data_IF_619710198308
#
_entry.id   IF_619710198308
#
_cell.length_a   1.000
_cell.length_b   1.000
_cell.length_c   1.000
_cell.angle_alpha   90.00
_cell.angle_beta   90.00
_cell.angle_gamma   90.00
#
_symmetry.space_group_name_H-M   'P 1'
#
loop_
_entity.id
_entity.type
_entity.pdbx_description
1 polymer ?
#
# COMPACT_ATOMS: atom_id res chain seq x y z
N UNK A 1 6.51 -4.08 -13.40
CA UNK A 1 6.25 -2.94 -12.18
C UNK A 1 4.84 -4.01 -11.12
N UNK A 2 4.99 -3.80 -10.27
CA UNK A 2 4.26 -4.62 -8.70
C UNK A 2 4.12 -3.59 -7.64
N UNK A 3 3.57 -3.61 -7.14
CA UNK A 3 3.38 -3.67 -5.17
C UNK A 3 3.35 -5.07 -4.89
N UNK A 4 4.23 -4.90 -3.53
CA UNK A 4 4.75 -5.91 -2.91
C UNK A 4 3.40 -5.81 -1.17
N UNK A 5 3.06 -5.97 -0.96
CA UNK A 5 2.23 -5.84 0.49
C UNK A 5 2.47 -6.85 1.57
N UNK A 6 3.17 -6.16 2.87
CA UNK A 6 3.51 -7.10 3.47
C UNK A 6 2.68 -7.21 4.57
N UNK A 7 1.79 -8.44 5.05
CA UNK A 7 0.88 -9.04 6.21
C UNK A 7 1.65 -8.35 7.28
N UNK A 8 1.22 -7.19 7.80
CA UNK A 8 1.95 -6.81 9.61
C UNK A 8 0.77 -5.20 9.40
N UNK A 9 0.29 -5.05 10.74
CA UNK A 9 0.15 -3.58 11.17
C UNK A 9 1.37 -2.84 11.19
N UNK A 10 1.20 -1.44 11.56
CA UNK A 10 2.25 -0.42 11.66
C UNK A 10 2.33 -0.75 13.28
N UNK A 11 4.13 -1.27 13.32
CA UNK A 11 4.85 -1.25 14.92
C UNK A 11 4.15 -2.53 15.25
N UNK A 12 3.86 -3.74 14.56
CA UNK A 12 4.38 -4.87 14.32
C UNK A 12 5.19 -5.73 14.14
N UNK A 13 5.87 -7.14 14.31
CA UNK A 13 7.20 -7.39 13.69
C UNK A 13 6.88 -8.13 12.44
N UNK A 14 8.14 -8.02 11.77
CA UNK A 14 8.02 -9.53 10.47
C UNK A 14 7.54 -9.71 10.68
N UNK A 15 6.85 -10.96 9.93
CA UNK A 15 6.07 -12.55 10.07
C UNK A 15 7.18 -13.30 9.59
N UNK A 16 7.58 -14.48 10.37
CA UNK A 16 8.79 -15.05 9.86
C UNK A 16 8.03 -16.67 9.79
N UNK A 17 7.68 -17.18 8.54
CA UNK A 17 7.98 -16.75 7.35
C UNK A 17 7.80 -15.32 6.74
N UNK A 18 7.76 -14.03 6.35
CA UNK A 18 7.08 -12.99 6.14
C UNK A 18 5.97 -13.45 4.79
N UNK A 19 5.10 -12.78 5.58
CA UNK A 19 3.50 -12.90 4.98
C UNK A 19 3.63 -11.71 4.06
N UNK A 20 2.79 -11.48 2.54
CA UNK A 20 3.12 -10.97 1.70
C UNK A 20 1.87 -10.98 0.41
N UNK A 21 1.58 -9.85 0.05
CA UNK A 21 0.50 -10.40 -1.46
C UNK A 21 1.67 -9.39 -2.54
N UNK A 22 1.49 -9.53 -3.86
CA UNK A 22 1.53 -9.07 -4.94
C UNK A 22 0.77 -8.59 -5.41
N UNK A 23 0.66 -7.52 -5.80
CA UNK A 23 -0.41 -6.87 -6.19
C UNK A 23 0.00 -6.18 -8.06
N UNK A 24 -0.30 -7.05 -9.15
CA UNK A 24 0.21 -6.63 -10.26
C UNK A 24 -0.31 -5.27 -10.53
N UNK A 25 0.93 -4.63 -11.46
CA UNK A 25 0.35 -3.57 -12.59
C UNK A 25 -1.00 -3.55 -13.11
N UNK A 26 -1.61 -4.36 -13.34
CA UNK A 26 -2.91 -4.88 -14.15
C UNK A 26 -3.80 -4.35 -13.37
N UNK A 27 -3.66 -4.90 -12.34
CA UNK A 27 -4.62 -4.41 -10.75
C UNK A 27 -4.45 -3.43 -10.49
N UNK A 28 -3.27 -2.17 -11.14
CA UNK A 28 -3.32 -0.87 -10.41
C UNK A 28 -3.87 0.00 -11.24
N UNK A 29 -4.62 0.99 -10.69
CA UNK A 29 -4.80 2.38 -11.20
C UNK A 29 -4.03 3.27 -10.70
N UNK A 30 -4.20 4.01 -11.36
CA UNK A 30 -3.15 5.23 -11.20
C UNK A 30 -3.93 6.80 -11.00
N UNK A 31 -3.80 7.59 -9.67
CA UNK A 31 -4.82 8.78 -9.51
C UNK A 31 -4.82 9.69 -10.61
N UNK A 32 -6.27 10.07 -10.06
CA UNK A 32 -7.41 10.54 -10.80
C UNK A 32 -8.34 10.07 -11.84
N UNK A 33 -8.00 8.82 -12.24
CA UNK A 33 -8.83 7.80 -13.08
C UNK A 33 -10.15 7.56 -11.72
N UNK A 34 -11.37 6.75 -12.25
CA UNK A 34 -12.44 6.52 -12.05
C UNK A 34 -12.32 5.21 -11.52
N UNK A 35 -12.58 4.76 -10.34
CA UNK A 35 -12.18 3.21 -9.71
C UNK A 35 -13.67 3.16 -10.23
N UNK A 36 -14.28 1.41 -11.08
CA UNK A 36 -15.50 1.30 -10.64
C UNK A 36 -15.74 0.14 -9.68
N UNK A 37 -16.32 -0.16 -8.79
CA UNK A 37 -16.35 -0.35 -7.69
C UNK A 37 -17.24 -1.87 -8.41
N UNK A 38 -15.78 -3.46 -8.13
CA UNK A 38 -16.67 -4.30 -8.60
C UNK A 38 -18.09 -5.01 -8.19
N UNK A 39 -19.03 -5.50 -9.05
CA UNK A 39 -20.27 -6.04 -8.53
C UNK A 39 -20.19 -7.25 -7.64
N UNK A 40 -19.04 -7.87 -7.66
CA UNK A 40 -18.99 -9.38 -7.49
C UNK A 40 -19.07 -10.01 -5.80
N UNK A 41 -18.81 -8.75 -5.02
CA UNK A 41 -19.34 -9.03 -3.82
C UNK A 41 -20.25 -7.66 -3.01
N UNK A 42 -20.88 -8.10 -1.78
CA UNK A 42 -21.67 -7.16 -1.86
C UNK A 42 -21.25 -6.18 -1.18
N UNK A 43 -20.21 -5.89 -0.10
CA UNK A 43 -19.59 -4.27 -0.28
C UNK A 43 -18.46 -4.84 0.06
N UNK A 44 -17.55 -3.68 -0.25
CA UNK A 44 -16.49 -2.92 -0.62
C UNK A 44 -15.63 -1.85 0.49
N UNK A 45 -14.96 -2.37 1.15
CA UNK A 45 -13.96 -1.83 2.42
C UNK A 45 -12.46 -0.97 1.32
N UNK A 46 -12.49 0.22 1.50
CA UNK A 46 -11.30 1.23 1.32
C UNK A 46 -9.89 1.06 2.38
N UNK A 47 -8.97 0.93 2.15
CA UNK A 47 -7.45 0.99 3.05
C UNK A 47 -6.83 2.10 2.76
N UNK A 48 -6.46 3.06 3.09
CA UNK A 48 -5.44 3.99 2.64
C UNK A 48 -4.47 3.79 3.32
N UNK A 49 -3.27 3.33 2.68
CA UNK A 49 -1.69 3.06 2.84
C UNK A 49 -0.55 4.13 2.56
N UNK A 50 0.66 4.00 2.93
CA UNK A 50 1.59 4.36 2.06
C UNK A 50 2.36 3.21 1.49
N UNK A 51 2.21 3.66 0.14
CA UNK A 51 3.63 2.69 -0.47
C UNK A 51 5.08 3.82 -0.39
N UNK A 52 5.53 2.90 -0.49
CA UNK A 52 7.31 3.19 -1.18
C UNK A 52 7.82 3.24 -2.29
N UNK A 53 8.54 3.47 -2.95
CA UNK A 53 9.10 3.42 -4.56
C UNK A 53 10.15 2.98 -4.27
N UNK A 54 10.50 2.13 -5.11
CA UNK A 54 11.75 1.41 -5.12
C UNK A 54 12.77 1.84 -6.42
N UNK A 55 13.75 2.42 -6.25
CA UNK A 55 14.58 3.50 -6.84
C UNK A 55 15.92 2.77 -8.08
N UNK A 56 16.08 1.43 -6.98
CA UNK A 56 17.04 0.35 -7.39
C UNK A 56 16.69 -0.76 -7.59
N UNK A 57 17.34 -1.90 -8.35
CA UNK A 57 17.31 -2.99 -8.38
C UNK A 57 18.28 -3.89 -7.12
N UNK A 58 17.64 -4.51 -6.41
CA UNK A 58 18.64 -5.40 -5.28
C UNK A 58 18.06 -6.99 -5.53
N UNK A 59 19.02 -7.72 -4.21
CA UNK A 59 18.57 -8.65 -3.88
C UNK A 59 19.37 -9.00 -2.78
N UNK A 60 19.01 -9.69 -1.30
CA UNK A 60 19.86 -9.70 -0.77
C UNK A 60 20.34 -8.39 0.57
N UNK A 61 20.09 -7.59 -0.09
CA UNK A 61 20.20 -6.02 0.52
C UNK A 61 20.47 -6.27 2.31
N UNK A 62 21.87 -5.77 2.36
CA UNK A 62 21.73 -5.52 4.08
C UNK A 62 20.93 -4.26 4.86
N UNK A 63 20.25 -4.44 5.78
CA UNK A 63 19.35 -3.38 6.46
C UNK A 63 20.07 -2.52 6.32
N UNK A 64 21.36 -2.14 6.54
CA UNK A 64 22.25 -0.36 6.68
C UNK A 64 22.01 0.23 5.32
N UNK A 65 21.84 -0.76 4.23
CA UNK A 65 22.25 -0.15 3.25
C UNK A 65 20.40 0.02 2.15
N UNK A 66 19.51 -0.59 2.99
CA UNK A 66 18.20 -0.40 2.29
C UNK A 66 17.41 0.88 1.88
N UNK A 67 17.51 1.87 2.69
CA UNK A 67 17.19 3.42 2.55
C UNK A 67 17.42 3.79 0.85
N UNK A 68 18.44 3.31 0.67
CA UNK A 68 19.66 3.84 -0.75
C UNK A 68 18.23 2.96 -1.70
N UNK A 69 17.44 2.09 -1.82
CA UNK A 69 16.88 1.63 -2.52
C UNK A 69 15.14 2.03 -2.63
N UNK A 70 15.10 3.05 -1.58
CA UNK A 70 13.65 3.76 -1.48
C UNK A 70 13.69 5.55 -2.28
N UNK A 71 13.53 5.82 -3.32
CA UNK A 71 13.38 6.61 -3.88
C UNK A 71 12.11 7.84 -3.98
N UNK A 72 11.10 7.19 -3.17
CA UNK A 72 9.76 8.62 -3.25
C UNK A 72 8.69 7.73 -2.09
N UNK A 73 7.55 8.17 -1.94
CA UNK A 73 6.18 7.76 -0.99
C UNK A 73 5.03 8.31 -2.11
N UNK A 74 4.27 7.40 -1.68
CA UNK A 74 2.56 7.89 -2.44
C UNK A 74 1.74 7.43 -1.35
N UNK A 75 0.88 8.20 -1.27
CA UNK A 75 -0.73 7.86 -0.81
C UNK A 75 -1.51 6.40 -1.93
N UNK A 76 -1.94 5.69 -1.18
CA UNK A 76 -2.36 4.72 -2.01
C UNK A 76 -3.70 4.34 -0.94
N UNK A 77 -4.39 3.60 -1.74
CA UNK A 77 -5.82 2.70 -1.07
C UNK A 77 -5.62 1.36 -1.90
N UNK A 78 -5.84 0.51 -0.90
CA UNK A 78 -5.93 -0.94 -1.23
C UNK A 78 -7.65 -1.42 -1.41
N UNK A 79 -8.13 -1.49 -2.12
CA UNK A 79 -9.96 -1.75 -2.39
C UNK A 79 -10.07 -3.56 -1.92
N UNK A 80 -10.83 -3.86 -0.65
CA UNK A 80 -10.65 -5.24 -0.20
C UNK A 80 -12.42 -5.40 -0.50
N UNK A 81 -12.50 -6.29 -0.78
CA UNK A 81 -14.32 -7.43 -0.48
C UNK A 81 -14.79 -7.53 0.90
N UNK A 82 -15.86 -6.88 0.99
CA UNK A 82 -16.55 -7.19 2.32
C UNK A 82 -16.91 -8.71 2.83
N UNK A 83 -16.65 -9.83 2.60
CA UNK A 83 -17.64 -11.08 2.53
C UNK A 83 -18.32 -11.29 3.96
N UNK A 84 -19.29 -12.14 3.57
CA UNK A 84 -19.72 -12.53 5.30
C UNK A 84 -19.08 -14.25 5.58
N UNK A 85 -18.45 -14.71 4.62
CA UNK A 85 -17.52 -15.76 5.07
C UNK A 85 -16.18 -15.76 4.29
N UNK A 86 -14.85 -15.51 4.65
CA UNK A 86 -14.20 -15.19 3.84
C UNK A 86 -13.57 -16.37 3.62
N UNK A 87 -13.09 -17.11 2.17
CA UNK A 87 -12.70 -18.09 1.68
C UNK A 87 -11.30 -17.60 1.00
N UNK A 88 -10.15 -18.48 2.38
CA UNK A 88 -9.29 -18.15 1.64
C UNK A 88 -8.17 -18.58 0.12
N UNK A 89 -9.12 -19.55 -0.14
CA UNK A 89 -8.88 -19.22 -1.62
C UNK A 89 -8.85 -18.84 -2.75
N UNK A 90 -9.56 -17.29 -2.12
CA UNK A 90 -9.91 -16.09 -2.77
C UNK A 90 -8.77 -15.07 -2.45
N UNK A 91 -8.05 -15.54 -1.58
CA UNK A 91 -6.95 -14.37 -1.55
C UNK A 91 -5.94 -14.10 -2.87
N UNK A 92 -5.91 -15.04 -3.71
CA UNK A 92 -4.55 -14.40 -4.78
C UNK A 92 -5.66 -13.11 -5.77
N UNK A 93 -7.01 -13.36 -5.60
CA UNK A 93 -8.43 -12.67 -6.29
C UNK A 93 -7.92 -11.82 -5.60
N UNK A 94 -8.08 -11.21 -4.32
CA UNK A 94 -8.33 -9.94 -3.55
C UNK A 94 -6.87 -8.73 -3.89
N UNK A 95 -6.00 -9.56 -4.44
CA UNK A 95 -5.07 -8.39 -5.10
C UNK A 95 -4.99 -8.24 -6.56
N UNK A 96 -5.22 -9.27 -7.15
CA UNK A 96 -5.70 -9.25 -8.48
C UNK A 96 -6.47 -8.95 -9.29
N UNK A 97 -7.43 -8.47 -8.98
CA UNK A 97 -8.84 -7.79 -9.62
C UNK A 97 -7.83 -6.29 -10.06
N UNK A 98 -8.67 -5.87 -11.42
CA UNK A 98 -8.56 -4.63 -11.77
C UNK A 98 -9.02 -3.61 -10.90
N UNK A 99 -8.09 -2.61 -9.87
CA UNK A 99 -8.58 -1.37 -9.25
C UNK A 99 -8.25 -2.07 -7.89
N UNK A 100 -7.92 -3.43 -7.63
CA UNK A 100 -7.71 -3.97 -6.55
C UNK A 100 -6.02 -2.70 -5.72
N UNK A 101 -5.72 -2.02 -6.28
CA UNK A 101 -4.94 -1.01 -5.55
C UNK A 101 -4.98 0.72 -6.18
N UNK A 102 -5.08 1.51 -5.91
CA UNK A 102 -4.98 2.52 -6.55
C UNK A 102 -3.46 3.76 -5.82
N UNK A 103 -2.95 4.38 -6.87
CA UNK A 103 -1.50 4.77 -6.09
C UNK A 103 -1.67 6.20 -6.82
N UNK A 104 -1.63 6.94 -5.95
CA UNK A 104 -1.03 8.60 -6.04
C UNK A 104 0.04 8.69 -6.58
N UNK A 105 0.36 10.04 -7.11
CA UNK A 105 1.57 10.32 -7.55
C UNK A 105 2.88 10.70 -6.12
N UNK A 106 3.86 10.08 -6.98
CA UNK A 106 5.15 10.00 -6.28
C UNK A 106 5.00 11.31 -5.61
N UNK A 107 5.87 11.00 -4.10
CA UNK A 107 6.12 12.25 -3.45
C UNK A 107 7.06 11.92 -2.65
N UNK A 108 8.14 13.04 -2.17
CA UNK A 108 9.57 13.14 -1.60
C UNK A 108 9.28 12.28 -0.32
N UNK A 109 10.47 11.97 -0.07
CA UNK A 109 10.61 10.71 1.28
C UNK A 109 10.39 12.22 2.44
N UNK A 110 10.05 11.59 3.44
CA UNK A 110 9.66 12.72 4.87
C UNK A 110 11.53 12.56 5.44
N UNK A 111 12.00 13.91 5.48
CA UNK A 111 13.66 13.68 6.14
C UNK A 111 13.67 12.86 7.79
N UNK A 112 12.85 13.05 8.46
CA UNK A 112 13.02 12.07 9.80
C UNK A 112 12.54 10.76 9.34
N UNK A 113 11.58 10.55 8.36
CA UNK A 113 10.93 9.03 8.10
C UNK A 113 9.28 9.10 8.83
N UNK A 114 8.89 9.71 8.99
CA UNK A 114 7.77 10.13 9.19
C UNK A 114 6.91 10.39 8.58
N UNK A 115 5.46 10.10 8.30
CA UNK A 115 4.55 10.25 7.95
C UNK A 115 3.04 10.95 8.29
N UNK A 116 2.11 11.36 8.30
CA UNK A 116 0.98 11.33 8.65
C UNK A 116 -0.12 11.31 7.39
N UNK A 117 -0.71 10.24 7.83
CA UNK A 117 -1.60 9.56 6.82
C UNK A 117 -2.98 10.05 7.40
N UNK A 118 -4.32 10.77 6.19
CA UNK A 118 -5.03 11.28 6.67
C UNK A 118 -6.32 10.56 5.53
N UNK A 119 -7.58 10.41 6.22
CA UNK A 119 -8.48 9.92 5.11
C UNK A 119 -9.85 10.04 5.85
N UNK A 120 -10.85 10.63 5.49
CA UNK A 120 -11.83 11.13 6.27
C UNK A 120 -11.63 11.26 7.55
N UNK A 121 -12.29 10.37 8.66
CA UNK A 121 -12.08 10.54 10.41
C UNK A 121 -10.40 9.72 10.63
N UNK A 122 -9.88 9.30 9.47
CA UNK A 122 -8.86 8.43 9.84
C UNK A 122 -7.82 9.59 9.80
N UNK A 123 -7.05 9.21 11.01
CA UNK A 123 -5.30 10.13 10.93
C UNK A 123 -4.81 9.18 11.72
N UNK A 124 -3.12 8.95 11.27
CA UNK A 124 -2.44 8.01 11.52
C UNK A 124 -1.22 8.83 11.42
N UNK A 125 -0.17 8.40 12.55
CA UNK A 125 0.90 8.90 12.50
C UNK A 125 1.82 7.50 12.43
N UNK A 126 2.76 7.79 11.55
CA UNK A 126 3.19 6.40 10.72
C UNK A 126 5.06 6.56 11.13
N UNK A 127 5.75 6.74 12.09
CA UNK A 127 7.31 7.08 12.39
C UNK A 127 7.53 6.13 11.93
N UNK A 128 8.90 6.07 11.39
CA UNK A 128 9.92 5.15 10.88
C UNK A 128 10.16 3.90 12.03
N UNK A 129 9.85 3.65 12.88
CA UNK A 129 9.61 2.18 13.94
C UNK A 129 8.58 1.81 13.33
N UNK A 130 7.54 2.18 13.22
CA UNK A 130 6.17 1.51 12.79
C UNK A 130 6.11 0.89 11.32
N UNK A 131 7.23 1.48 10.61
CA UNK A 131 7.11 1.00 9.11
C UNK A 131 8.29 0.11 8.78
N UNK A 132 9.51 0.28 9.50
CA UNK A 132 10.57 -0.72 9.95
C UNK A 132 11.45 -1.00 8.27
N UNK A 133 11.13 0.27 7.52
CA UNK A 133 11.40 0.24 5.98
C UNK A 133 12.68 -0.60 5.59
N UNK A 134 13.88 -0.41 6.67
CA UNK A 134 15.29 -0.95 6.54
C UNK A 134 14.98 -2.51 6.76
N UNK A 135 14.55 -3.07 7.54
CA UNK A 135 14.55 -4.52 7.90
C UNK A 135 13.49 -5.17 6.74
N UNK A 136 12.32 -4.71 6.28
CA UNK A 136 11.69 -4.97 5.46
C UNK A 136 12.38 -5.31 4.48
N UNK A 137 12.62 -4.03 3.58
CA UNK A 137 13.33 -4.47 2.45
C UNK A 137 14.40 -5.26 2.56
N UNK A 138 15.15 -5.39 3.95
CA UNK A 138 16.48 -6.25 3.45
C UNK A 138 15.48 -7.69 3.88
N UNK A 139 14.42 -8.32 4.44
CA UNK A 139 14.00 -9.19 4.87
C UNK A 139 13.27 -9.45 3.17
N UNK A 140 12.28 -8.56 2.59
CA UNK A 140 11.56 -9.11 1.16
C UNK A 140 12.84 -9.49 0.06
N UNK A 141 14.14 -8.54 0.29
CA UNK A 141 15.28 -9.13 -0.71
C UNK A 141 15.80 -10.47 -0.31
N UNK A 142 15.58 -10.76 0.32
CA UNK A 142 16.17 -12.47 0.59
C UNK A 142 15.24 -13.59 -0.27
N UNK A 143 13.95 -13.04 -0.30
CA UNK A 143 12.85 -13.79 -1.02
C UNK A 143 13.20 -13.76 -2.50
N UNK A 144 13.16 -12.56 -3.03
CA UNK A 144 12.50 -12.00 -4.48
C UNK A 144 13.46 -10.54 -4.58
N UNK A 145 13.90 -10.68 -5.86
CA UNK A 145 14.74 -9.46 -6.31
C UNK A 145 13.52 -8.38 -6.22
N UNK A 146 14.38 -7.38 -5.82
CA UNK A 146 13.41 -5.96 -6.00
C UNK A 146 13.59 -5.26 -6.81
N UNK A 147 12.83 -5.03 -7.71
CA UNK A 147 12.94 -4.24 -9.63
C UNK A 147 12.79 -2.68 -9.23
N UNK A 148 13.37 -1.76 -9.81
CA UNK A 148 13.16 -0.35 -9.82
C UNK A 148 11.74 -0.12 -10.20
N UNK A 149 11.14 1.05 -9.63
CA UNK A 149 9.58 1.31 -10.14
C UNK A 149 8.87 0.40 -9.48
N UNK A 150 8.97 -0.68 -8.79
CA UNK A 150 8.24 -1.29 -7.75
C UNK A 150 7.98 -0.68 -6.55
N UNK A 151 6.72 -0.89 -6.15
CA UNK A 151 6.20 -0.57 -4.86
C UNK A 151 6.10 -1.50 -3.18
N UNK A 152 6.13 -0.64 -2.26
CA UNK A 152 6.42 -1.64 -1.49
C UNK A 152 5.33 -1.01 -0.30
N UNK A 153 4.76 -1.95 0.07
CA UNK A 153 3.63 -1.36 1.49
C UNK A 153 4.02 -1.88 2.07
N UNK A 154 4.75 -1.24 3.01
CA UNK A 154 5.87 -2.02 4.68
C UNK A 154 4.67 -2.29 5.51
N UNK A 155 3.07 -1.66 5.73
CA UNK A 155 2.25 -2.14 7.04
C UNK A 155 0.76 -1.83 5.79
N UNK A 156 -0.01 -2.68 6.94
CA UNK A 156 -1.38 -2.69 6.27
C UNK A 156 -1.73 -1.57 7.41
N UNK A 157 -2.61 -0.60 7.11
CA UNK A 157 -3.53 0.61 8.08
C UNK A 157 -4.44 -0.75 8.92
N UNK A 158 -4.97 -0.39 10.06
CA UNK A 158 -5.86 -1.37 10.57
C UNK A 158 -7.57 -0.60 10.01
N UNK A 159 -7.24 0.71 9.86
CA UNK A 159 -8.69 1.46 9.52
C UNK A 159 -9.22 1.02 8.00
N UNK A 160 -10.50 1.48 7.79
CA UNK A 160 -10.58 1.18 6.42
C UNK A 160 -12.02 2.29 6.36
N UNK A 161 -12.21 2.33 5.14
CA UNK A 161 -12.97 3.17 4.84
C UNK A 161 -14.31 2.49 4.31
N UNK A 162 -15.70 2.61 4.35
CA UNK A 162 -16.59 1.86 3.48
C UNK A 162 -16.23 2.56 1.91
N UNK A 163 -16.09 1.83 1.03
CA UNK A 163 -16.46 1.75 -0.44
C UNK A 163 -17.27 1.97 -1.31
N UNK A 164 -18.19 2.84 -1.47
CA UNK A 164 -19.76 3.02 -1.97
C UNK A 164 -19.31 3.64 -3.44
N UNK A 165 -20.14 2.99 -4.63
CA UNK A 165 -20.56 3.82 -5.28
C UNK A 165 -20.36 5.22 -5.24
N UNK A 166 -20.22 6.31 -6.21
CA UNK A 166 -20.71 8.03 -6.19
C UNK A 166 -20.18 8.55 -5.52
N UNK A 167 -19.04 7.83 -4.60
CA UNK A 167 -18.28 8.47 -3.30
C UNK A 167 -16.76 8.82 -3.99
N UNK A 168 -16.47 9.70 -2.91
CA UNK A 168 -15.23 10.42 -3.03
C UNK A 168 -13.78 10.10 -1.97
N UNK A 169 -13.02 9.54 -1.95
CA UNK A 169 -12.28 9.17 -1.26
C UNK A 169 -10.53 10.05 -1.68
N UNK A 170 -10.17 10.98 -0.17
CA UNK A 170 -9.29 11.58 -0.55
C UNK A 170 -8.39 10.89 0.67
N UNK A 171 -7.04 10.94 0.21
CA UNK A 171 -5.93 10.21 1.02
C UNK A 171 -4.80 11.43 0.91
N UNK A 172 -4.51 12.25 2.39
CA UNK A 172 -3.41 13.20 2.37
C UNK A 172 -2.11 12.30 2.98
N UNK A 173 -1.48 13.43 2.73
CA UNK A 173 -0.05 12.31 3.39
C UNK A 173 0.91 13.78 3.62
N UNK A 174 1.38 13.91 5.08
CA UNK A 174 1.94 14.96 5.62
C UNK A 174 1.31 16.29 5.15
N UNK A 175 1.80 17.16 4.52
CA UNK A 175 0.86 18.70 4.40
C UNK A 175 0.32 18.61 3.07
N UNK A 176 0.89 17.43 2.33
CA UNK A 176 0.57 17.36 1.08
C UNK A 176 -1.43 16.92 0.92
N UNK A 177 -2.00 17.97 1.15
CA UNK A 177 -2.99 17.47 0.97
C UNK A 177 -3.96 17.43 -0.55
N UNK A 178 -4.84 16.04 -0.32
CA UNK A 178 -5.49 15.30 -1.68
C UNK A 178 -4.27 14.48 -2.75
N UNK A 179 -3.35 14.38 -1.71
CA UNK A 179 -1.97 13.18 -2.22
C UNK A 179 -2.60 12.20 -3.29
N UNK A 180 -3.62 11.51 -3.32
CA UNK A 180 -4.73 10.56 -3.80
C UNK A 180 -6.71 11.38 -3.84
N UNK A 181 -6.93 11.34 -4.51
CA UNK A 181 -8.63 11.73 -5.03
C UNK A 181 -8.93 10.31 -5.72
N UNK A 182 -9.72 9.39 -5.18
CA UNK A 182 -10.12 8.13 -5.84
C UNK A 182 -11.43 8.65 -6.12
N UNK A 183 -12.06 8.36 -7.09
CA UNK A 183 -13.56 8.55 -7.45
C UNK A 183 -14.23 7.19 -8.04
N UNK A 184 -15.09 6.67 -6.61
CA UNK A 184 -15.41 5.79 -6.73
C UNK A 184 -17.07 5.41 -7.90
N UNK A 185 -16.78 4.42 -8.69
CA UNK A 185 -18.39 4.77 -9.78
C UNK A 185 -19.08 2.53 -10.00
#
# INVERSE_FOLDING_TARGET
>A
MKAIVVGRRPGEAIPEPIALSIVPSSAMILGGKPLFVPGWAPAWAARPVLAFRLGRLGKSIDPRFARRYIDGVAAAMILRPVLPDPDNRLDGLFHAFEGAMTLGPRLDLSPDGCYGLKAGEISLGLGSEALDLDNVVATLSNYMTLQMGDWLIPAITPAEIPAEPETTIRISVNDTDDALTVRLK
#
